data_IF_711998921241
#
_entry.id   IF_711998921241
#
_cell.length_a   1.000
_cell.length_b   1.000
_cell.length_c   1.000
_cell.angle_alpha   90.00
_cell.angle_beta   90.00
_cell.angle_gamma   90.00
#
_symmetry.space_group_name_H-M   'P 1'
#
loop_
_entity.id
_entity.type
_entity.pdbx_description
1 polymer ?
#
# COMPACT_ATOMS: atom_id res chain seq x y z
N UNK A 1 19.15 3.44 -19.95
CA UNK A 1 19.43 2.09 -19.68
C UNK A 1 20.75 1.94 -19.74
N UNK A 2 21.49 2.70 -20.97
CA UNK A 2 23.09 2.20 -21.08
C UNK A 2 23.88 3.09 -20.35
N UNK A 3 24.10 3.85 -19.58
CA UNK A 3 24.57 4.63 -18.79
C UNK A 3 24.39 3.94 -16.96
N UNK A 4 23.44 3.33 -17.18
CA UNK A 4 23.21 2.95 -15.83
C UNK A 4 24.02 1.34 -15.83
N UNK A 5 23.74 0.89 -17.25
CA UNK A 5 24.92 -0.72 -16.74
C UNK A 5 26.56 -0.30 -17.06
N UNK A 6 26.51 0.67 -17.29
CA UNK A 6 27.97 0.94 -17.50
C UNK A 6 28.41 1.83 -15.79
N UNK A 7 28.16 2.81 -15.40
CA UNK A 7 28.14 2.60 -14.17
C UNK A 7 27.63 1.81 -13.25
N UNK A 8 26.99 0.49 -13.07
CA UNK A 8 26.46 -0.28 -11.96
C UNK A 8 28.16 -1.20 -12.22
N UNK A 9 28.59 -2.04 -13.74
CA UNK A 9 29.70 -2.44 -13.75
C UNK A 9 30.49 -1.27 -13.72
N UNK A 10 30.78 -0.55 -13.27
CA UNK A 10 32.20 0.06 -13.26
C UNK A 10 32.39 0.30 -11.83
N UNK A 11 31.76 -0.14 -10.76
CA UNK A 11 32.22 -0.66 -9.46
C UNK A 11 31.84 -1.79 -8.73
N UNK A 12 31.20 -2.99 -9.86
CA UNK A 12 30.62 -4.13 -9.31
C UNK A 12 32.02 -4.81 -9.68
N UNK A 13 32.26 -5.93 -8.30
CA UNK A 13 33.50 -6.55 -8.57
C UNK A 13 32.94 -8.48 -9.10
N UNK A 14 31.36 -8.19 -8.97
CA UNK A 14 31.54 -9.51 -9.92
C UNK A 14 30.42 -9.35 -11.40
N UNK A 15 30.88 -9.78 -12.32
CA UNK A 15 29.83 -9.66 -13.57
C UNK A 15 29.59 -10.86 -14.09
N UNK A 16 28.21 -11.37 -14.32
CA UNK A 16 28.28 -12.69 -14.80
C UNK A 16 28.41 -12.99 -16.31
N UNK A 17 27.50 -14.09 -16.82
CA UNK A 17 27.95 -14.29 -18.05
C UNK A 17 26.79 -13.95 -18.73
N UNK A 18 25.23 -13.39 -18.19
CA UNK A 18 24.02 -13.17 -19.00
C UNK A 18 23.92 -12.29 -18.16
N UNK A 19 23.33 -10.84 -18.15
CA UNK A 19 22.97 -9.82 -17.93
C UNK A 19 21.09 -9.99 -18.86
N UNK A 20 20.41 -10.05 -17.76
CA UNK A 20 18.87 -9.55 -18.26
C UNK A 20 18.82 -8.10 -18.31
N UNK A 21 18.02 -7.49 -18.86
CA UNK A 21 17.63 -5.95 -19.02
C UNK A 21 16.17 -5.83 -19.61
N UNK A 22 15.60 -4.80 -18.73
CA UNK A 22 14.32 -4.35 -18.72
C UNK A 22 14.11 -3.51 -19.77
N UNK A 23 14.99 -2.60 -20.33
CA UNK A 23 14.88 -2.12 -21.26
C UNK A 23 16.01 -2.56 -22.55
N UNK A 24 16.11 -2.40 -24.17
CA UNK A 24 16.82 -2.22 -24.44
C UNK A 24 18.24 -1.32 -24.14
N UNK A 25 19.15 -1.64 -24.68
CA UNK A 25 20.45 -0.32 -24.56
C UNK A 25 20.79 0.22 -25.85
N UNK A 26 21.41 1.25 -25.90
CA UNK A 26 21.90 1.81 -27.16
C UNK A 26 23.46 1.44 -27.07
N UNK A 27 23.95 1.07 -28.46
CA UNK A 27 25.54 0.41 -28.19
C UNK A 27 25.97 -1.01 -27.46
N UNK A 28 24.88 -1.44 -27.18
CA UNK A 28 25.06 -3.06 -27.03
C UNK A 28 26.21 -3.63 -27.16
N UNK A 29 26.59 -3.79 -28.16
CA UNK A 29 28.12 -4.38 -28.48
C UNK A 29 29.22 -3.96 -28.08
N UNK A 30 29.03 -2.72 -27.79
CA UNK A 30 30.38 -1.91 -27.20
C UNK A 30 30.21 -1.90 -25.97
N UNK A 31 29.14 -2.06 -25.07
CA UNK A 31 28.72 -2.32 -24.21
C UNK A 31 29.57 -4.03 -23.71
N UNK A 32 28.53 -5.01 -24.55
CA UNK A 32 29.14 -6.09 -24.54
C UNK A 32 30.38 -6.74 -24.51
N UNK A 33 31.09 -5.86 -25.25
CA UNK A 33 32.89 -6.08 -25.43
C UNK A 33 33.43 -5.11 -23.88
N UNK A 34 32.96 -4.39 -23.34
CA UNK A 34 33.62 -3.79 -22.33
C UNK A 34 33.00 -4.29 -20.93
N UNK A 35 32.05 -4.98 -21.05
CA UNK A 35 32.21 -6.21 -19.87
C UNK A 35 32.88 -7.56 -19.55
N UNK A 36 33.59 -7.96 -21.44
CA UNK A 36 34.21 -8.75 -21.79
C UNK A 36 35.37 -8.30 -20.95
N UNK A 37 36.00 -7.26 -21.30
CA UNK A 37 37.20 -6.78 -20.99
C UNK A 37 37.40 -7.07 -19.45
N UNK A 38 36.18 -6.21 -18.84
CA UNK A 38 36.76 -6.14 -17.94
C UNK A 38 36.54 -7.61 -16.98
N UNK A 39 35.36 -8.61 -17.50
CA UNK A 39 36.05 -9.95 -17.04
C UNK A 39 36.62 -10.98 -17.09
N UNK A 40 37.22 -10.78 -18.41
CA UNK A 40 37.97 -11.83 -18.94
C UNK A 40 37.38 -12.79 -19.79
N UNK A 41 36.02 -12.71 -19.73
CA UNK A 41 35.06 -13.79 -20.77
C UNK A 41 33.58 -13.27 -21.31
N UNK A 42 33.43 -13.57 -21.97
CA UNK A 42 32.20 -13.02 -23.18
C UNK A 42 31.03 -12.68 -21.86
N UNK A 43 30.24 -11.91 -21.76
CA UNK A 43 28.81 -11.40 -21.58
C UNK A 43 28.16 -11.08 -22.34
N UNK A 44 26.58 -11.54 -22.09
CA UNK A 44 25.68 -11.55 -23.16
C UNK A 44 24.72 -10.54 -22.48
N UNK A 45 24.10 -9.14 -23.41
CA UNK A 45 23.13 -8.70 -22.86
C UNK A 45 21.89 -8.95 -23.50
N UNK A 46 20.16 -9.78 -22.74
CA UNK A 46 19.58 -9.86 -23.39
C UNK A 46 18.38 -9.31 -22.67
N UNK A 47 17.52 -8.89 -23.35
CA UNK A 47 15.93 -7.85 -23.19
C UNK A 47 15.19 -9.06 -23.50
N UNK A 48 14.84 -10.06 -22.60
CA UNK A 48 13.51 -11.12 -22.69
C UNK A 48 12.04 -10.78 -23.04
N UNK A 49 11.68 -11.28 -24.03
CA UNK A 49 10.19 -10.61 -24.82
C UNK A 49 9.15 -11.92 -23.89
N UNK A 50 9.75 -12.65 -23.59
CA UNK A 50 8.60 -13.72 -23.57
C UNK A 50 9.28 -15.14 -22.52
N UNK A 51 8.41 -16.27 -21.58
CA UNK A 51 9.11 -17.23 -21.00
C UNK A 51 9.56 -16.42 -19.69
N UNK A 52 10.18 -18.00 -19.22
CA UNK A 52 10.79 -17.73 -17.62
C UNK A 52 11.48 -16.62 -17.62
N UNK A 53 12.58 -15.92 -18.33
CA UNK A 53 13.63 -14.82 -18.03
C UNK A 53 12.53 -13.72 -18.12
N UNK A 54 11.42 -13.29 -18.85
CA UNK A 54 10.63 -12.37 -18.91
C UNK A 54 9.80 -12.02 -17.50
N UNK A 55 9.28 -13.24 -16.96
CA UNK A 55 8.92 -13.20 -15.94
C UNK A 55 9.81 -12.74 -14.49
N UNK A 56 11.17 -13.12 -14.44
CA UNK A 56 12.12 -13.45 -13.55
C UNK A 56 12.13 -11.55 -13.89
N UNK A 57 12.56 -11.01 -14.73
CA UNK A 57 12.36 -9.54 -14.83
C UNK A 57 11.44 -8.12 -14.37
N UNK A 58 10.19 -9.22 -14.84
CA UNK A 58 8.95 -8.41 -14.33
C UNK A 58 8.79 -8.33 -12.73
N UNK A 59 9.19 -9.30 -11.76
CA UNK A 59 9.38 -9.76 -10.58
C UNK A 59 10.07 -8.76 -10.37
N UNK A 60 11.03 -8.60 -10.65
CA UNK A 60 12.38 -7.53 -10.27
C UNK A 60 11.85 -6.22 -10.52
N UNK A 61 11.58 -5.50 -11.29
CA UNK A 61 10.81 -4.67 -11.41
C UNK A 61 9.87 -3.90 -10.90
N UNK A 62 8.81 -4.71 -10.23
CA UNK A 62 7.68 -4.68 -9.31
C UNK A 62 7.86 -4.58 -8.22
N UNK A 63 9.06 -5.19 -7.84
CA UNK A 63 9.60 -5.11 -6.69
C UNK A 63 10.37 -3.65 -6.52
N UNK A 64 11.11 -2.97 -7.54
CA UNK A 64 11.86 -2.15 -7.72
C UNK A 64 10.64 -0.68 -7.90
N UNK A 65 9.54 -1.07 -8.16
CA UNK A 65 8.80 0.08 -8.57
C UNK A 65 8.18 0.00 -6.96
N UNK A 66 8.17 -1.17 -6.12
CA UNK A 66 7.50 -1.02 -5.19
C UNK A 66 8.51 -0.43 -3.93
N UNK A 67 9.74 -0.56 -4.00
CA UNK A 67 10.98 -0.23 -3.34
C UNK A 67 11.41 1.45 -3.62
N UNK A 68 10.83 2.18 -4.77
CA UNK A 68 10.55 3.37 -5.21
C UNK A 68 9.61 3.95 -4.32
N UNK A 69 8.48 3.43 -4.73
CA UNK A 69 7.12 3.95 -3.63
C UNK A 69 7.37 3.99 -2.02
N UNK A 70 7.77 3.00 -1.93
CA UNK A 70 8.44 3.19 -0.14
C UNK A 70 9.60 4.09 -0.05
N UNK A 71 10.36 4.43 -1.17
CA UNK A 71 11.24 5.54 -0.74
C UNK A 71 10.23 6.83 -0.69
N UNK A 72 9.80 7.15 -1.76
CA UNK A 72 8.58 8.42 -1.78
C UNK A 72 7.87 8.45 -0.36
N UNK A 73 7.26 7.53 0.03
CA UNK A 73 6.72 7.33 1.61
C UNK A 73 7.51 7.68 2.64
N UNK A 74 8.91 7.63 2.57
CA UNK A 74 10.09 7.99 3.59
C UNK A 74 10.32 9.28 3.14
N UNK A 75 10.02 10.01 2.63
CA UNK A 75 10.37 10.98 2.21
C UNK A 75 9.54 12.22 3.13
N UNK A 76 9.85 12.70 4.12
CA UNK A 76 8.89 13.19 4.96
C UNK A 76 8.32 15.06 4.26
N UNK A 77 6.83 15.12 4.01
CA UNK A 77 6.11 16.49 3.30
C UNK A 77 6.60 16.97 4.22
N UNK A 78 6.26 18.37 3.65
CA UNK A 78 6.67 19.38 4.64
C UNK A 78 5.78 19.74 5.37
N UNK A 79 4.99 19.80 6.47
CA UNK A 79 4.05 20.42 7.66
C UNK A 79 2.95 20.80 6.10
N UNK A 80 3.64 22.14 5.47
CA UNK A 80 2.91 22.94 4.65
C UNK A 80 1.72 21.98 3.74
N UNK A 81 2.00 20.73 3.56
CA UNK A 81 1.75 20.03 2.69
C UNK A 81 0.76 19.46 3.11
N UNK A 82 1.41 19.18 4.43
CA UNK A 82 0.10 18.21 5.44
C UNK A 82 -0.72 18.42 5.40
N UNK A 83 -1.19 19.97 6.44
CA UNK A 83 -2.08 20.56 6.51
C UNK A 83 -2.61 20.92 5.25
N UNK A 84 -2.29 21.06 4.10
CA UNK A 84 -2.83 21.54 2.97
C UNK A 84 -3.49 19.69 2.34
N UNK A 85 -3.00 18.69 2.73
CA UNK A 85 -3.89 17.79 2.44
C UNK A 85 -4.70 17.23 3.18
N UNK A 86 -4.52 16.92 4.54
CA UNK A 86 -5.75 17.12 5.55
C UNK A 86 -6.70 18.18 5.48
N UNK A 87 -6.65 19.41 4.88
CA UNK A 87 -7.95 20.65 4.65
C UNK A 87 -8.36 19.56 3.27
N UNK A 88 -7.91 19.41 1.69
CA UNK A 88 -8.04 19.03 0.84
C UNK A 88 -9.00 17.93 0.92
N UNK A 89 -8.48 16.97 1.90
CA UNK A 89 -9.53 15.50 2.49
C UNK A 89 -11.07 15.87 2.96
N UNK A 90 -10.58 16.61 3.95
CA UNK A 90 -11.84 17.48 4.69
C UNK A 90 -13.12 18.15 3.85
N UNK A 91 -12.37 18.78 3.10
CA UNK A 91 -13.54 19.59 1.77
C UNK A 91 -14.35 18.13 0.84
N UNK A 92 -13.25 17.58 0.27
CA UNK A 92 -14.04 16.85 -0.64
C UNK A 92 -14.85 15.20 -0.59
N UNK A 93 -14.25 15.34 0.71
CA UNK A 93 -15.05 14.11 1.42
C UNK A 93 -16.20 14.71 2.52
N UNK A 94 -15.84 15.66 2.36
CA UNK A 94 -16.96 16.52 3.21
C UNK A 94 -17.11 16.43 4.90
N UNK A 95 -15.79 16.42 5.20
CA UNK A 95 -15.78 15.87 6.75
C UNK A 95 -16.07 16.47 7.96
N UNK A 96 -16.88 16.36 8.59
CA UNK A 96 -17.33 17.44 9.47
C UNK A 96 -15.99 18.03 10.77
N UNK A 97 -14.89 17.27 10.35
CA UNK A 97 -13.66 17.66 11.21
C UNK A 97 -12.51 17.79 10.10
N UNK A 98 -11.57 18.13 10.36
CA UNK A 98 -10.00 18.05 10.10
C UNK A 98 -10.33 16.55 10.17
N UNK A 99 -9.39 15.48 9.42
CA UNK A 99 -9.34 14.21 9.41
C UNK A 99 -7.61 14.31 10.34
N UNK A 100 -7.66 14.40 11.33
CA UNK A 100 -6.12 14.24 12.02
C UNK A 100 -5.81 12.86 12.12
N UNK A 101 -6.56 12.27 12.30
CA UNK A 101 -6.29 10.85 12.73
C UNK A 101 -7.26 10.02 11.69
N UNK A 102 -6.25 9.05 10.84
CA UNK A 102 -6.63 8.27 9.69
C UNK A 102 -6.32 6.75 10.04
N UNK A 103 -7.59 5.70 10.34
CA UNK A 103 -7.10 4.42 10.24
C UNK A 103 -7.35 3.97 9.27
N UNK A 104 -6.47 3.38 8.48
CA UNK A 104 -6.37 2.36 6.91
C UNK A 104 -6.59 1.44 7.09
N UNK A 105 -7.44 0.36 6.53
CA UNK A 105 -7.89 -1.10 6.76
C UNK A 105 -7.46 -1.33 5.44
N UNK A 106 -6.69 -2.37 5.22
CA UNK A 106 -6.35 -3.90 4.51
C UNK A 106 -6.69 -5.11 4.32
N UNK A 107 -7.06 -6.00 3.63
CA UNK A 107 -7.45 -7.26 4.00
C UNK A 107 -6.65 -8.09 2.87
N UNK A 108 -5.54 -9.03 3.33
CA UNK A 108 -4.85 -9.77 2.63
C UNK A 108 -5.00 -11.39 2.55
N UNK A 109 -5.56 -12.17 1.85
CA UNK A 109 -5.80 -13.03 1.87
C UNK A 109 -4.68 -13.90 1.20
N UNK A 110 -3.57 -15.40 1.59
CA UNK A 110 -2.93 -15.75 1.17
C UNK A 110 -3.53 -17.49 0.89
N UNK A 111 -3.63 -17.30 -0.51
CA UNK A 111 -4.11 -19.06 -0.83
C UNK A 111 -3.23 -19.96 0.31
N UNK A 112 -4.09 -20.92 1.31
CA UNK A 112 -4.14 -22.14 1.66
C UNK A 112 -3.43 -21.81 3.24
N UNK A 113 -3.57 -20.08 3.44
CA UNK A 113 -3.13 -19.85 4.78
C UNK A 113 -4.71 -19.25 5.32
N UNK A 114 -4.10 -18.40 6.92
CA UNK A 114 -5.21 -18.12 7.06
C UNK A 114 -5.43 -16.91 6.88
N UNK A 115 -6.65 -16.12 6.55
CA UNK A 115 -6.70 -14.34 5.80
C UNK A 115 -6.01 -13.26 7.61
N UNK A 116 -5.84 -12.33 6.96
CA UNK A 116 -5.21 -11.47 7.92
C UNK A 116 -5.23 -10.22 7.54
N UNK A 117 -5.83 -9.58 8.44
CA UNK A 117 -6.42 -7.72 8.00
C UNK A 117 -5.09 -7.11 8.25
N UNK A 118 -5.63 -5.91 8.30
CA UNK A 118 -4.08 -5.17 8.52
C UNK A 118 -4.70 -3.66 8.90
N UNK A 119 -4.28 -2.75 10.06
CA UNK A 119 -4.43 -1.51 10.12
C UNK A 119 -3.48 -0.33 10.52
N UNK A 120 -3.65 0.01 9.54
CA UNK A 120 -2.37 1.40 9.31
C UNK A 120 -3.21 2.36 10.03
N UNK A 121 -2.62 3.02 10.75
CA UNK A 121 -2.94 4.77 10.88
C UNK A 121 -2.26 5.51 11.10
N UNK A 122 -2.38 6.68 10.39
CA UNK A 122 -1.78 7.84 10.27
C UNK A 122 -2.29 8.93 11.52
N UNK A 123 -1.58 10.14 12.23
CA UNK A 123 -1.72 10.54 13.34
C UNK A 123 -1.17 12.40 12.04
N UNK A 124 -1.89 13.21 12.55
CA UNK A 124 -1.13 14.55 11.76
C UNK A 124 -1.02 14.29 10.30
N UNK A 125 -1.36 13.59 9.78
CA UNK A 125 -0.67 12.79 7.92
C UNK A 125 0.44 12.20 8.32
N UNK A 126 0.94 11.66 9.11
CA UNK A 126 2.17 10.91 9.41
C UNK A 126 1.73 9.70 9.92
N UNK A 127 2.31 8.72 9.47
CA UNK A 127 2.32 7.51 10.20
C UNK A 127 2.66 7.01 11.59
N UNK A 128 2.07 6.31 12.03
CA UNK A 128 1.82 6.17 14.04
C UNK A 128 1.89 4.56 14.04
N UNK A 129 3.34 3.68 13.76
CA UNK A 129 3.58 2.52 13.25
C UNK A 129 3.51 1.64 14.94
N UNK A 130 2.88 2.58 16.17
CA UNK A 130 3.12 2.02 17.23
C UNK A 130 0.86 1.76 17.63
N UNK A 131 0.47 2.19 16.73
CA UNK A 131 -0.92 2.44 16.51
C UNK A 131 -1.01 1.19 15.78
N UNK A 132 -0.38 0.35 15.13
CA UNK A 132 -0.88 -0.33 14.07
C UNK A 132 -1.69 -1.25 14.53
N UNK A 133 -2.56 -2.36 13.97
CA UNK A 133 -2.67 -3.75 14.05
C UNK A 133 -2.81 -4.88 12.82
N UNK A 134 -2.58 -6.30 13.69
CA UNK A 134 -3.03 -6.83 12.88
C UNK A 134 -4.54 -7.55 12.99
N UNK A 135 -4.86 -7.96 12.35
CA UNK A 135 -6.35 -9.13 12.80
C UNK A 135 -6.13 -10.26 12.01
N UNK A 136 -5.99 -11.62 12.99
CA UNK A 136 -6.19 -12.84 12.37
C UNK A 136 -7.74 -13.06 12.20
N UNK A 137 -8.23 -13.25 11.13
CA UNK A 137 -9.32 -13.94 10.37
C UNK A 137 -9.50 -15.32 10.87
N UNK A 138 -11.13 -15.67 11.68
CA UNK A 138 -10.36 -16.56 12.26
C UNK A 138 -12.50 -16.99 11.68
N UNK A 139 -13.35 -16.86 10.71
CA UNK A 139 -14.76 -16.92 11.06
C UNK A 139 -14.61 -17.28 9.58
N UNK A 140 -14.83 -17.04 8.54
CA UNK A 140 -14.58 -17.26 7.32
C UNK A 140 -14.54 -18.65 6.56
N UNK A 141 -15.36 -19.30 6.11
CA UNK A 141 -15.21 -20.43 5.33
C UNK A 141 -14.32 -20.40 4.19
N UNK A 142 -15.06 -19.36 3.58
CA UNK A 142 -14.58 -18.73 2.19
C UNK A 142 -13.76 -17.70 1.73
N UNK A 143 -12.84 -17.19 0.94
CA UNK A 143 -12.07 -16.07 1.30
C UNK A 143 -13.32 -15.30 0.27
N UNK A 144 -14.21 -14.44 1.34
CA UNK A 144 -14.90 -13.23 1.29
C UNK A 144 -14.54 -11.97 2.45
N UNK A 145 -13.93 -11.38 1.32
CA UNK A 145 -13.21 -10.42 1.44
C UNK A 145 -13.92 -9.27 2.09
N UNK A 146 -15.36 -9.21 1.96
CA UNK A 146 -16.32 -8.37 2.57
C UNK A 146 -16.54 -8.78 3.64
N UNK A 147 -16.79 -10.27 3.99
CA UNK A 147 -17.37 -10.56 5.75
C UNK A 147 -15.74 -10.53 6.32
N UNK A 148 -14.46 -10.35 5.55
CA UNK A 148 -12.94 -10.60 6.64
C UNK A 148 -12.87 -8.79 7.15
N UNK A 149 -13.36 -7.87 6.15
CA UNK A 149 -13.40 -6.69 6.65
C UNK A 149 -14.60 -6.38 7.84
N UNK A 150 -15.80 -6.86 7.42
CA UNK A 150 -16.91 -6.76 8.55
C UNK A 150 -16.57 -7.64 9.83
N UNK A 151 -15.82 -8.47 10.05
CA UNK A 151 -15.36 -8.99 11.00
C UNK A 151 -14.60 -8.13 12.02
N UNK A 152 -13.34 -7.43 10.76
CA UNK A 152 -11.92 -6.81 11.79
C UNK A 152 -12.68 -5.30 11.76
N UNK A 153 -13.69 -5.05 11.75
CA UNK A 153 -14.01 -3.82 11.74
C UNK A 153 -15.18 -3.71 13.37
N UNK A 154 -16.01 -4.84 13.14
CA UNK A 154 -16.97 -5.10 14.22
C UNK A 154 -16.37 -5.61 15.17
N UNK A 155 -14.91 -5.99 15.59
CA UNK A 155 -14.23 -5.97 16.67
C UNK A 155 -13.11 -5.20 17.27
N UNK A 156 -12.83 -4.20 15.71
CA UNK A 156 -12.11 -2.54 16.46
C UNK A 156 -12.97 -2.07 17.24
N UNK A 157 -14.43 -1.75 16.69
CA UNK A 157 -15.22 -0.63 17.29
C UNK A 157 -15.83 -1.06 18.25
N UNK A 158 -16.50 -2.74 18.50
CA UNK A 158 -16.60 -3.21 19.56
C UNK A 158 -15.96 -2.83 21.21
N UNK A 159 -14.21 -2.52 20.95
CA UNK A 159 -13.44 -2.21 21.56
C UNK A 159 -13.60 -0.84 22.24
N UNK A 160 -13.98 0.57 21.66
CA UNK A 160 -14.51 1.65 21.63
C UNK A 160 -15.07 1.88 22.72
N UNK A 161 -16.21 0.81 23.19
CA UNK A 161 -16.59 1.28 24.49
C UNK A 161 -16.73 1.12 25.64
N UNK A 162 -16.55 1.66 26.63
CA UNK A 162 -15.53 2.31 27.54
C UNK A 162 -15.93 1.19 28.59
N UNK A 163 -17.03 0.21 28.61
CA UNK A 163 -17.87 -0.55 29.39
C UNK A 163 -16.81 -1.96 28.63
N UNK A 164 -15.94 -2.43 27.36
CA UNK A 164 -15.78 -3.43 26.90
C UNK A 164 -13.90 -3.24 27.41
N UNK A 165 -13.42 -2.78 28.38
CA UNK A 165 -12.20 -2.70 28.82
C UNK A 165 -10.92 -2.20 27.75
N UNK A 166 -11.31 -1.40 27.09
CA UNK A 166 -10.81 -0.41 26.00
C UNK A 166 -9.57 0.66 26.22
N UNK A 167 -8.70 -0.41 26.84
CA UNK A 167 -7.27 0.05 27.02
C UNK A 167 -6.45 0.76 25.89
N UNK A 168 -5.93 1.96 26.42
CA UNK A 168 -4.91 2.64 25.10
C UNK A 168 -5.21 3.01 23.74
N UNK A 169 -4.60 2.47 22.89
CA UNK A 169 -5.11 3.44 21.74
C UNK A 169 -6.07 2.86 21.13
N UNK A 170 -6.61 1.75 21.57
CA UNK A 170 -8.54 1.31 21.23
C UNK A 170 -9.58 2.36 21.24
N UNK A 171 -9.73 3.15 22.25
CA UNK A 171 -10.70 4.35 23.07
C UNK A 171 -10.33 5.22 21.92
N UNK A 172 -9.20 5.47 21.24
CA UNK A 172 -8.93 6.43 20.50
C UNK A 172 -9.83 6.52 19.41
N UNK A 173 -11.06 7.22 18.73
CA UNK A 173 -11.83 7.22 17.56
C UNK A 173 -11.07 7.89 16.47
N UNK A 174 -10.94 7.34 15.41
CA UNK A 174 -10.90 7.79 14.06
C UNK A 174 -11.81 8.67 13.65
N UNK A 175 -11.50 9.58 13.13
CA UNK A 175 -11.65 10.68 12.71
C UNK A 175 -12.25 10.56 10.77
N UNK A 176 -11.47 9.81 10.37
CA UNK A 176 -11.22 8.67 8.91
C UNK A 176 -11.29 7.51 9.12
N UNK A 177 -11.99 6.65 8.63
CA UNK A 177 -11.57 4.76 7.97
C UNK A 177 -11.66 5.24 6.52
N UNK A 178 -10.27 4.80 6.12
CA UNK A 178 -9.82 4.36 4.93
C UNK A 178 -9.94 2.79 4.78
N UNK A 179 -10.81 2.53 3.78
CA UNK A 179 -10.41 1.09 2.98
C UNK A 179 -10.00 1.09 1.75
N UNK A 180 -8.86 0.12 1.99
CA UNK A 180 -8.24 -0.23 0.60
C UNK A 180 -9.41 -1.40 0.21
N UNK A 181 -10.11 -0.66 -1.37
CA UNK A 181 -10.82 -1.61 -2.09
C UNK A 181 -12.30 -0.16 -2.70
N UNK A 182 -12.97 -1.21 -3.59
CA UNK A 182 -13.82 -0.24 -3.94
C UNK A 182 -15.15 -0.41 -2.96
N UNK A 183 -16.38 0.46 -4.19
CA UNK A 183 -17.83 0.23 -3.62
C UNK A 183 -18.73 -0.84 -2.53
N UNK A 184 -18.06 -2.34 -2.94
CA UNK A 184 -18.68 -2.74 -2.29
C UNK A 184 -18.13 -3.66 -1.12
N UNK A 185 -16.70 -3.01 -0.68
CA UNK A 185 -15.95 -3.11 0.11
C UNK A 185 -16.54 -1.88 1.20
N UNK A 186 -16.35 -0.83 0.77
CA UNK A 186 -17.21 0.48 1.96
C UNK A 186 -18.48 0.10 2.12
N UNK A 187 -19.84 -0.16 1.38
CA UNK A 187 -20.60 -1.06 1.95
C UNK A 187 -20.68 -1.69 2.93
N UNK A 188 -20.17 -2.99 3.25
CA UNK A 188 -19.59 -4.16 3.64
C UNK A 188 -18.66 -3.05 5.10
N UNK A 189 -17.87 -2.14 5.19
CA UNK A 189 -17.53 -1.55 5.91
C UNK A 189 -18.61 -0.50 6.67
N UNK A 190 -19.51 -0.23 5.82
CA UNK A 190 -20.75 0.24 7.03
C UNK A 190 -21.39 -0.22 7.82
N UNK A 191 -22.36 -1.82 6.97
CA UNK A 191 -22.68 -2.31 8.04
C UNK A 191 -22.34 -2.76 8.90
N UNK A 192 -20.83 -2.87 9.11
CA UNK A 192 -20.16 -3.67 10.33
C UNK A 192 -20.37 -2.94 11.31
N UNK A 193 -19.74 -1.48 10.60
CA UNK A 193 -19.65 -0.33 11.73
C UNK A 193 -20.76 0.32 12.42
N UNK A 194 -22.41 0.04 11.26
CA UNK A 194 -23.39 0.49 12.22
C UNK A 194 -23.71 -0.71 13.52
N UNK A 195 -23.45 -1.76 12.77
CA UNK A 195 -23.62 -3.10 14.00
C UNK A 195 -22.58 -2.38 15.13
N UNK A 196 -21.81 -2.80 14.83
CA UNK A 196 -20.71 -1.88 16.53
C UNK A 196 -20.91 -0.33 16.68
N UNK A 197 -22.57 0.16 16.89
CA UNK A 197 -22.51 1.18 17.39
C UNK A 197 -21.26 2.44 17.05
N UNK A 198 -20.93 1.95 15.59
CA UNK A 198 -19.91 3.41 15.19
C UNK A 198 -20.48 4.01 14.06
N UNK A 199 -21.31 4.21 13.81
CA UNK A 199 -22.31 4.50 12.07
C UNK A 199 -21.74 6.36 12.37
N UNK A 200 -21.16 6.90 13.45
CA UNK A 200 -21.43 8.04 13.20
C UNK A 200 -19.43 8.24 12.63
N UNK A 201 -18.59 7.50 12.41
CA UNK A 201 -17.44 8.04 12.37
C UNK A 201 -17.19 7.63 10.82
N UNK A 202 -16.61 8.83 10.36
CA UNK A 202 -16.60 8.61 8.95
C UNK A 202 -16.20 7.38 8.14
N UNK A 203 -16.13 6.85 7.17
CA UNK A 203 -15.87 6.06 5.85
C UNK A 203 -15.58 6.35 4.88
N UNK A 204 -14.37 6.41 4.00
CA UNK A 204 -13.84 6.29 2.60
C UNK A 204 -13.44 4.89 2.39
N UNK A 205 -13.63 4.78 0.65
CA UNK A 205 -12.58 3.46 0.39
C UNK A 205 -12.36 4.25 -0.83
N UNK A 206 -10.63 3.71 -0.99
CA UNK A 206 -9.78 3.85 -2.12
C UNK A 206 -9.48 2.44 -3.07
N UNK A 207 -9.80 3.10 -4.16
CA UNK A 207 -10.11 1.68 -5.53
C UNK A 207 -8.57 2.03 -6.10
N UNK A 208 -7.82 0.68 -5.68
CA UNK A 208 -6.52 0.71 -6.69
C UNK A 208 -5.81 0.85 -8.46
N UNK A 209 -7.26 0.54 -9.44
CA UNK A 209 -7.13 1.12 -10.52
C UNK A 209 -7.21 2.51 -11.04
N UNK A 210 -7.67 3.03 -10.34
CA UNK A 210 -8.18 4.47 -10.50
C UNK A 210 -7.87 5.36 -9.55
N UNK A 211 -7.72 4.69 -8.55
CA UNK A 211 -7.42 5.94 -7.21
C UNK A 211 -8.47 6.60 -7.42
N UNK A 212 -9.66 5.79 -7.52
CA UNK A 212 -11.40 6.50 -7.39
C UNK A 212 -11.46 6.51 -5.59
N UNK A 213 -12.14 7.59 -5.39
CA UNK A 213 -12.95 7.65 -3.83
C UNK A 213 -13.90 7.49 -3.82
N UNK A 214 -14.39 6.50 -2.94
CA UNK A 214 -16.13 6.28 -2.77
C UNK A 214 -16.49 7.12 -0.90
N UNK A 215 -17.46 7.26 -0.67
CA UNK A 215 -18.03 8.10 0.12
C UNK A 215 -19.45 7.77 0.33
N UNK A 216 -20.22 7.43 1.52
CA UNK A 216 -21.12 6.73 1.94
C UNK A 216 -22.53 8.45 1.14
N UNK A 217 -23.47 7.81 0.59
CA UNK A 217 -24.23 8.66 -0.23
C UNK A 217 -24.42 9.34 -1.07
N UNK A 218 -22.93 9.16 -1.67
CA UNK A 218 -22.57 9.48 -3.34
C UNK A 218 -22.21 8.18 -3.97
N UNK A 219 -23.16 8.17 -5.38
CA UNK A 219 -23.44 7.29 -6.37
C UNK A 219 -22.08 7.13 -7.42
N UNK A 220 -21.39 8.42 -7.51
CA UNK A 220 -20.24 8.90 -8.44
C UNK A 220 -19.09 8.86 -7.28
N UNK A 221 -17.69 8.33 -8.03
CA UNK A 221 -16.62 8.38 -6.92
C UNK A 221 -15.93 9.77 -7.11
N UNK A 222 -15.42 9.92 -6.19
CA UNK A 222 -15.10 11.38 -6.32
C UNK A 222 -13.14 11.12 -6.81
N UNK A 223 -13.05 11.55 -7.54
CA UNK A 223 -11.83 12.07 -8.70
C UNK A 223 -10.83 12.93 -8.05
N UNK A 224 -9.76 12.58 -7.64
CA UNK A 224 -9.19 13.95 -7.34
C UNK A 224 -7.52 13.50 -8.15
N UNK A 225 -7.18 15.08 -8.63
CA UNK A 225 -5.92 14.89 -9.45
C UNK A 225 -4.28 14.24 -9.42
N UNK A 226 -4.08 13.70 -9.75
CA UNK A 226 -2.71 12.99 -9.34
C UNK A 226 -1.41 13.89 -8.62
N UNK A 227 -1.86 15.41 -8.49
CA UNK A 227 -0.53 16.11 -8.09
C UNK A 227 -1.34 16.68 -6.61
N UNK A 228 -2.89 16.27 -6.30
CA UNK A 228 -3.51 16.25 -5.26
C UNK A 228 -2.84 15.95 -3.91
N UNK A 229 -2.45 16.75 -2.90
CA UNK A 229 -1.91 16.79 -1.62
C UNK A 229 -2.43 15.32 -0.93
N UNK A 230 -3.83 15.70 -0.62
CA UNK A 230 -4.85 15.04 -0.38
C UNK A 230 -4.91 13.44 -0.89
N UNK A 231 -5.19 13.47 -2.33
CA UNK A 231 -4.65 12.36 -2.90
C UNK A 231 -3.90 11.04 -2.52
N UNK A 232 -2.48 12.31 -2.57
CA UNK A 232 -1.63 11.54 -2.64
C UNK A 232 -1.06 11.15 -0.51
N UNK A 233 -1.47 11.47 -0.11
CA UNK A 233 -1.63 11.34 1.65
C UNK A 233 -2.69 10.16 1.85
N UNK A 234 -4.19 10.27 1.09
CA UNK A 234 -4.17 8.70 1.22
C UNK A 234 -4.16 7.70 0.19
N UNK A 235 -3.34 7.42 -0.40
CA UNK A 235 -2.19 7.04 -0.95
C UNK A 235 -1.57 6.13 -0.45
N UNK A 236 -0.71 7.13 0.33
CA UNK A 236 0.13 6.44 1.63
C UNK A 236 -0.40 5.64 2.82
N UNK A 237 -1.49 6.34 3.12
CA UNK A 237 -2.34 5.49 4.11
C UNK A 237 -2.35 4.18 3.53
N UNK A 238 -3.18 4.11 2.24
CA UNK A 238 -3.71 2.32 1.75
C UNK A 238 -2.24 1.70 1.45
N UNK A 239 -1.18 2.25 0.54
CA UNK A 239 0.03 1.43 0.23
C UNK A 239 0.53 1.16 1.84
N UNK A 240 0.65 1.99 3.09
CA UNK A 240 1.29 1.62 4.13
C UNK A 240 0.23 0.55 5.22
N UNK A 241 -0.57 0.34 4.94
CA UNK A 241 -1.89 -0.55 5.63
C UNK A 241 -1.37 -1.76 4.93
N UNK A 242 -1.39 -2.02 3.13
CA UNK A 242 -0.94 -2.70 2.63
C UNK A 242 0.73 -3.36 2.53
N UNK A 243 1.72 -2.53 2.75
CA UNK A 243 3.03 -2.57 3.32
C UNK A 243 3.08 -3.31 4.88
N UNK A 244 2.21 -3.18 5.38
CA UNK A 244 1.94 -3.63 7.27
C UNK A 244 1.27 -5.51 7.07
N UNK A 245 0.43 -5.52 6.38
CA UNK A 245 -0.09 -6.57 5.70
C UNK A 245 1.56 -7.81 5.51
N UNK A 246 1.79 -7.36 4.07
CA UNK A 246 3.27 -8.08 3.91
C UNK A 246 4.25 -8.16 4.41
N UNK A 247 4.20 -7.48 5.42
CA UNK A 247 5.52 -7.43 6.49
C UNK A 247 5.26 -8.66 7.52
N UNK A 248 3.69 -9.04 7.62
CA UNK A 248 3.84 -10.25 7.93
C UNK A 248 3.94 -11.79 7.57
N UNK A 249 3.68 -11.55 6.21
CA UNK A 249 4.04 -12.92 5.43
C UNK A 249 5.74 -13.04 5.43
N UNK A 250 6.41 -12.36 5.56
CA UNK A 250 8.08 -12.37 6.00
C UNK A 250 8.30 -12.81 6.69
N UNK A 251 7.62 -12.68 7.99
CA UNK A 251 7.71 -13.28 9.25
C UNK A 251 7.42 -15.07 9.63
N UNK A 252 6.24 -15.00 8.92
CA UNK A 252 5.90 -16.43 9.05
C UNK A 252 6.17 -17.51 8.00
N UNK A 253 7.24 -16.59 7.49
CA UNK A 253 8.17 -17.92 6.80
C UNK A 253 9.24 -17.84 7.11
N UNK A 254 9.74 -17.50 8.34
CA UNK A 254 10.97 -18.03 9.13
C UNK A 254 10.44 -18.83 10.25
#
# INVERSE_FOLDING_TARGET
MSSFVKQFYGSATYIPPMVLLQYPVEDKTTIEEWLKSKKGAKVRLRVPSRGNKKQLVGIVAANAEQALQQLKLKQPLASSDLTAALSEIQERLQLPRSPSRIECYDISNIQGRQAVGSMAVFDQGRPKPSHYRRFRINTVAQANDYAMLGEMLKRRFKRIAPEAGGDGTWAIIPDLVLIDGGKGQLNAALSAMREANAGSVPVASIAKEREEIFVPQQDDPIVLTRRSPGLQLLQRARDEAHRFALGYHLKVRQ
#
